data_IF_473799747048
#
_entry.id   IF_473799747048
#
_cell.length_a   1.000
_cell.length_b   1.000
_cell.length_c   1.000
_cell.angle_alpha   90.00
_cell.angle_beta   90.00
_cell.angle_gamma   90.00
#
_symmetry.space_group_name_H-M   'P 1'
#
loop_
_entity.id
_entity.type
_entity.pdbx_description
1 polymer ?
#
# COMPACT_ATOMS: atom_id res chain seq x y z
N UNK A 1 -51.30 31.35 -20.71
CA UNK A 1 -51.09 32.21 -20.31
C UNK A 1 -49.33 32.60 -20.65
N UNK A 2 -49.05 32.73 -21.40
CA UNK A 2 -47.59 34.23 -21.69
C UNK A 2 -46.09 33.49 -21.06
N UNK A 3 -45.65 32.46 -21.90
CA UNK A 3 -44.45 33.10 -23.24
C UNK A 3 -43.97 34.35 -22.96
N UNK A 4 -42.45 34.22 -23.20
CA UNK A 4 -41.44 34.93 -23.80
C UNK A 4 -40.14 34.24 -23.55
N UNK A 5 -40.20 33.85 -25.16
CA UNK A 5 -38.19 33.74 -25.47
C UNK A 5 -37.63 35.30 -25.29
N UNK A 6 -36.31 35.04 -25.37
CA UNK A 6 -35.60 35.86 -26.27
C UNK A 6 -34.43 35.31 -26.68
N UNK A 7 -33.71 34.71 -27.44
CA UNK A 7 -32.81 34.68 -28.18
C UNK A 7 -31.93 36.21 -28.94
N UNK A 8 -30.66 35.82 -29.11
CA UNK A 8 -30.39 36.74 -29.72
C UNK A 8 -28.64 36.61 -30.14
N UNK A 9 -28.61 36.08 -31.39
CA UNK A 9 -27.36 35.91 -32.03
C UNK A 9 -26.23 36.90 -32.09
N UNK A 10 -24.75 36.62 -32.07
CA UNK A 10 -24.12 37.26 -33.22
C UNK A 10 -22.82 36.37 -33.56
N UNK A 11 -22.20 35.85 -34.69
CA UNK A 11 -20.80 35.54 -35.07
C UNK A 11 -20.49 37.02 -35.16
N UNK A 12 -19.12 36.39 -35.28
CA UNK A 12 -18.43 37.42 -36.12
C UNK A 12 -16.69 36.55 -36.70
N UNK A 13 -16.70 35.78 -37.73
CA UNK A 13 -15.40 35.43 -38.71
C UNK A 13 -14.92 36.86 -38.68
N UNK A 14 -13.16 36.62 -38.44
CA UNK A 14 -11.91 37.47 -39.76
C UNK A 14 -11.16 36.66 -39.59
N UNK A 15 -10.83 35.71 -40.56
CA UNK A 15 -9.73 35.39 -42.02
C UNK A 15 -8.72 36.48 -41.94
N UNK A 16 -7.04 35.42 -41.96
CA UNK A 16 -6.28 35.47 -42.90
C UNK A 16 -4.91 36.03 -42.58
N UNK A 17 -4.13 34.91 -42.61
CA UNK A 17 -2.27 35.49 -43.18
C UNK A 17 -1.51 34.24 -43.23
N UNK A 18 -1.89 34.12 -44.56
CA UNK A 18 -0.75 33.02 -44.83
C UNK A 18 0.92 33.69 -44.72
N UNK A 19 1.47 32.82 -45.02
CA UNK A 19 3.38 33.23 -44.52
C UNK A 19 4.11 32.17 -44.61
N UNK A 20 4.04 31.26 -46.02
CA UNK A 20 5.20 29.99 -46.48
C UNK A 20 6.66 30.82 -46.39
N UNK A 21 7.60 30.23 -45.54
CA UNK A 21 8.97 30.19 -46.12
C UNK A 21 9.75 28.86 -46.07
N UNK A 22 10.04 28.32 -46.95
CA UNK A 22 10.36 27.18 -47.05
C UNK A 22 11.92 27.23 -46.91
N UNK A 23 12.90 26.60 -46.16
CA UNK A 23 14.18 26.64 -46.18
C UNK A 23 14.98 25.03 -46.30
N UNK A 24 14.95 24.56 -47.26
CA UNK A 24 15.55 22.79 -47.33
C UNK A 24 17.02 22.93 -46.27
N UNK A 25 17.24 22.15 -45.76
CA UNK A 25 18.29 21.70 -45.58
C UNK A 25 18.95 20.64 -44.59
N UNK A 26 19.03 19.37 -45.14
CA UNK A 26 19.96 18.35 -44.61
C UNK A 26 19.32 17.76 -43.30
N UNK A 27 19.20 16.69 -43.67
CA UNK A 27 18.97 14.80 -42.78
C UNK A 27 20.48 14.61 -42.69
N UNK A 28 21.21 15.03 -41.79
CA UNK A 28 22.09 14.18 -40.96
C UNK A 28 21.37 12.74 -40.00
N UNK A 29 21.17 11.64 -40.03
CA UNK A 29 20.96 10.53 -38.94
C UNK A 29 22.16 10.44 -38.07
N UNK A 30 21.28 10.68 -37.14
CA UNK A 30 22.31 10.14 -35.94
C UNK A 30 21.58 9.30 -34.86
N UNK A 31 20.99 7.99 -35.92
CA UNK A 31 20.42 6.97 -34.83
C UNK A 31 21.21 5.79 -34.78
N UNK A 32 22.27 5.96 -33.99
CA UNK A 32 23.16 4.77 -33.57
C UNK A 32 23.67 5.03 -32.35
N UNK A 33 23.20 5.09 -31.10
CA UNK A 33 24.34 4.97 -29.81
C UNK A 33 23.32 5.27 -28.26
N UNK A 34 22.12 4.72 -28.32
CA UNK A 34 21.25 4.88 -27.31
C UNK A 34 21.38 3.11 -27.27
N UNK A 35 21.67 2.31 -27.34
CA UNK A 35 21.64 0.79 -27.00
C UNK A 35 22.51 0.63 -26.21
N UNK A 36 23.66 0.65 -26.04
CA UNK A 36 24.94 0.63 -25.11
C UNK A 36 24.08 1.59 -24.11
N UNK A 37 24.22 2.24 -23.73
CA UNK A 37 23.38 3.12 -22.41
C UNK A 37 22.27 2.45 -21.93
N UNK A 38 21.57 2.17 -22.39
CA UNK A 38 20.09 1.37 -21.86
C UNK A 38 20.71 0.13 -21.14
N UNK A 39 21.64 -0.63 -21.03
CA UNK A 39 21.94 -1.89 -20.64
C UNK A 39 22.70 -1.85 -18.98
N UNK A 40 23.37 -0.52 -19.26
CA UNK A 40 23.74 0.22 -17.72
C UNK A 40 23.14 0.64 -16.50
N UNK A 41 21.86 0.68 -16.95
CA UNK A 41 20.41 1.66 -15.88
C UNK A 41 20.51 0.59 -14.94
N UNK A 42 20.87 0.66 -14.13
CA UNK A 42 20.79 -0.09 -12.42
C UNK A 42 21.75 -0.72 -11.86
N UNK A 43 23.11 -0.39 -12.76
CA UNK A 43 24.66 -1.01 -11.56
C UNK A 43 24.76 0.17 -11.00
N UNK A 44 25.54 0.15 -9.79
CA UNK A 44 25.65 0.98 -8.90
C UNK A 44 26.84 1.17 -9.57
N UNK A 45 27.29 2.26 -9.60
CA UNK A 45 28.33 2.73 -9.75
C UNK A 45 29.71 2.18 -8.89
N UNK A 46 29.11 1.72 -7.79
CA UNK A 46 30.82 0.89 -7.56
C UNK A 46 30.62 -0.57 -7.69
N UNK A 47 29.66 -0.96 -7.99
CA UNK A 47 30.06 -2.30 -9.28
C UNK A 47 31.06 -1.95 -10.28
N UNK A 48 30.60 -0.95 -10.99
CA UNK A 48 31.26 -0.27 -12.41
C UNK A 48 32.90 -0.45 -11.95
N UNK A 49 33.15 0.03 -10.65
CA UNK A 49 34.42 0.58 -10.62
C UNK A 49 35.22 -0.99 -10.38
N UNK A 50 34.98 -2.31 -9.94
CA UNK A 50 35.28 -3.26 -9.51
C UNK A 50 34.96 -4.32 -10.54
N UNK A 51 34.81 -3.82 -11.62
CA UNK A 51 34.62 -5.18 -12.94
C UNK A 51 35.26 -4.67 -13.64
N UNK A 52 36.62 -4.03 -13.86
CA UNK A 52 37.22 -3.31 -14.91
C UNK A 52 36.67 -2.94 -16.19
N UNK A 53 34.86 -2.57 -16.03
CA UNK A 53 34.89 -2.29 -16.82
C UNK A 53 34.85 -1.32 -17.77
N UNK A 54 35.37 0.11 -17.01
CA UNK A 54 36.13 1.38 -17.83
C UNK A 54 37.04 1.19 -18.28
N UNK A 55 38.34 0.71 -17.75
CA UNK A 55 39.34 0.70 -18.82
C UNK A 55 38.65 -0.28 -20.01
N UNK A 56 38.33 -1.29 -20.44
CA UNK A 56 37.82 -1.91 -21.42
C UNK A 56 37.03 -0.94 -22.32
N UNK A 57 36.04 0.10 -22.10
CA UNK A 57 35.14 1.17 -22.54
C UNK A 57 36.57 2.53 -23.19
N UNK A 58 37.17 2.43 -22.63
CA UNK A 58 38.04 3.23 -23.28
C UNK A 58 39.15 2.76 -24.49
N UNK A 59 39.50 1.56 -24.08
CA UNK A 59 41.06 1.12 -25.50
C UNK A 59 40.79 0.23 -26.02
N UNK A 60 39.26 -0.29 -26.76
CA UNK A 60 38.71 -0.74 -27.98
C UNK A 60 37.58 -0.12 -29.23
N UNK A 61 37.54 1.06 -28.96
CA UNK A 61 37.39 1.94 -30.48
C UNK A 61 37.68 2.68 -30.62
N UNK A 62 38.27 2.97 -31.63
CA UNK A 62 39.30 3.18 -32.90
C UNK A 62 40.38 4.50 -32.72
N UNK A 63 41.73 3.92 -32.73
CA UNK A 63 42.58 3.98 -32.78
C UNK A 63 43.53 5.69 -32.32
N UNK A 64 42.50 5.95 -31.17
CA UNK A 64 42.88 7.44 -30.92
C UNK A 64 44.16 7.10 -29.81
N UNK A 65 45.03 7.75 -30.32
CA UNK A 65 46.40 8.09 -29.48
C UNK A 65 45.55 8.65 -27.75
N UNK A 66 46.43 8.52 -27.13
CA UNK A 66 45.66 8.69 -25.47
C UNK A 66 45.70 10.97 -25.50
N UNK A 67 44.44 11.15 -26.32
CA UNK A 67 44.79 12.52 -25.69
C UNK A 67 44.74 13.12 -24.79
N UNK A 68 45.26 14.04 -24.61
CA UNK A 68 45.66 14.69 -22.94
C UNK A 68 44.08 15.09 -22.73
N UNK A 69 43.94 14.00 -21.47
CA UNK A 69 42.28 14.57 -21.18
C UNK A 69 42.36 15.75 -20.31
N UNK A 70 40.81 16.41 -21.13
CA UNK A 70 40.71 17.58 -20.97
C UNK A 70 40.90 18.55 -19.52
N UNK A 71 41.04 19.40 -19.34
CA UNK A 71 40.81 20.06 -17.97
C UNK A 71 39.97 19.76 -17.63
N UNK A 72 39.18 20.43 -17.95
CA UNK A 72 37.51 19.90 -17.84
C UNK A 72 36.97 18.91 -17.22
N UNK A 73 37.40 17.57 -17.83
CA UNK A 73 37.33 16.27 -17.13
C UNK A 73 37.61 16.03 -15.95
N UNK A 74 39.02 16.23 -15.73
CA UNK A 74 39.89 16.27 -14.24
C UNK A 74 39.23 16.64 -13.44
N UNK A 75 38.95 18.24 -13.88
CA UNK A 75 38.10 19.56 -12.97
C UNK A 75 36.62 18.54 -12.57
N UNK A 76 35.93 17.97 -13.37
CA UNK A 76 34.50 17.34 -13.23
C UNK A 76 34.46 16.11 -12.31
N UNK A 77 35.51 15.31 -12.74
CA UNK A 77 36.14 14.38 -12.04
C UNK A 77 36.75 14.77 -10.69
N UNK A 78 37.33 15.89 -10.00
CA UNK A 78 37.87 15.99 -8.71
C UNK A 78 36.11 16.71 -7.93
N UNK A 79 35.72 17.59 -8.74
CA UNK A 79 34.31 17.76 -8.40
C UNK A 79 33.36 16.48 -7.55
N UNK A 80 33.49 15.37 -8.36
CA UNK A 80 32.38 14.38 -8.05
C UNK A 80 33.33 13.69 -6.72
N UNK A 81 34.37 13.29 -7.01
CA UNK A 81 35.22 13.04 -5.46
C UNK A 81 35.18 13.78 -4.11
N UNK A 82 35.05 15.27 -4.35
CA UNK A 82 34.55 16.27 -3.67
C UNK A 82 33.25 16.13 -3.24
N UNK A 83 32.17 15.47 -3.97
CA UNK A 83 30.87 15.14 -3.27
C UNK A 83 30.93 14.84 -2.74
N UNK A 84 31.23 13.23 -2.95
CA UNK A 84 31.61 11.60 -2.26
C UNK A 84 32.01 12.33 -0.89
N UNK A 85 32.75 13.04 -0.30
CA UNK A 85 33.36 13.31 0.56
C UNK A 85 32.54 14.67 1.47
N UNK A 86 31.36 14.92 0.95
CA UNK A 86 30.13 15.81 1.67
C UNK A 86 29.64 14.59 2.55
N UNK A 87 29.55 14.44 3.43
CA UNK A 87 29.31 13.96 4.49
C UNK A 87 27.92 14.95 4.87
N UNK A 88 26.27 14.59 4.60
CA UNK A 88 25.23 15.82 4.70
C UNK A 88 25.96 16.10 6.25
N UNK A 89 25.51 17.16 6.41
CA UNK A 89 25.69 18.13 7.96
C UNK A 89 24.25 17.34 8.17
N UNK A 90 24.42 16.12 9.01
CA UNK A 90 23.53 15.50 10.03
C UNK A 90 23.37 16.40 11.13
N UNK A 91 22.30 17.00 10.68
CA UNK A 91 21.57 17.65 12.36
C UNK A 91 21.57 16.53 13.05
N UNK A 92 22.23 16.43 14.20
CA UNK A 92 22.04 15.41 15.59
C UNK A 92 20.81 14.24 15.45
N UNK A 93 20.83 14.02 14.93
CA UNK A 93 20.47 12.21 14.63
C UNK A 93 21.63 10.87 14.65
N UNK A 94 22.06 10.97 15.71
CA UNK A 94 22.75 9.67 16.55
C UNK A 94 21.76 8.36 16.15
N UNK A 95 21.62 8.02 14.81
CA UNK A 95 20.98 6.58 14.41
C UNK A 95 22.06 5.55 14.23
N UNK A 96 22.39 5.10 16.29
CA UNK A 96 23.29 3.22 15.44
C UNK A 96 23.24 3.19 13.72
N UNK A 97 24.46 2.95 13.02
CA UNK A 97 24.09 2.26 11.75
C UNK A 97 24.16 0.90 11.65
N UNK A 98 23.40 0.78 12.75
CA UNK A 98 22.38 -0.54 12.38
C UNK A 98 21.22 -0.55 12.17
N UNK A 99 20.98 -1.36 10.70
CA UNK A 99 19.86 -1.49 10.14
C UNK A 99 19.22 -1.53 11.55
N UNK A 100 17.90 -0.89 11.44
CA UNK A 100 16.48 -0.76 12.74
C UNK A 100 16.07 -2.84 12.71
N UNK A 101 16.50 -3.55 13.69
CA UNK A 101 15.83 -4.47 14.04
C UNK A 101 14.37 -4.58 13.90
N UNK A 102 13.92 -5.57 12.79
CA UNK A 102 12.23 -6.04 12.59
C UNK A 102 11.70 -5.97 14.00
N UNK A 103 10.50 -5.65 13.40
CA UNK A 103 9.57 -5.72 14.94
C UNK A 103 8.56 -7.27 14.83
N UNK A 104 8.04 -8.13 15.45
CA UNK A 104 7.59 -8.73 15.28
C UNK A 104 5.57 -8.65 15.50
N UNK A 105 4.80 -9.23 14.88
CA UNK A 105 3.41 -9.16 15.27
C UNK A 105 3.22 -8.99 16.72
N UNK A 106 3.97 -10.04 17.33
CA UNK A 106 3.66 -10.31 18.96
C UNK A 106 4.60 -9.34 19.94
N UNK A 107 5.79 -8.85 19.48
CA UNK A 107 6.24 -7.64 20.02
C UNK A 107 5.65 -6.04 19.86
N UNK A 108 4.94 -6.00 19.19
CA UNK A 108 4.25 -4.81 18.95
C UNK A 108 2.92 -4.99 19.48
N UNK A 109 2.46 -6.42 19.16
CA UNK A 109 0.96 -6.02 20.14
C UNK A 109 1.36 -6.30 21.45
N UNK A 110 1.89 -6.94 21.93
CA UNK A 110 2.56 -6.53 23.65
C UNK A 110 2.71 -5.30 24.22
N UNK A 111 3.07 -4.08 23.04
CA UNK A 111 3.27 -2.84 23.54
C UNK A 111 1.72 -2.31 23.55
N UNK A 112 0.67 -2.63 22.58
CA UNK A 112 -0.51 -2.44 23.27
C UNK A 112 -0.72 -2.93 24.61
N UNK A 113 -0.65 -3.94 24.99
CA UNK A 113 -1.44 -4.56 26.03
C UNK A 113 -0.04 -3.93 27.27
N UNK A 114 0.95 -3.19 27.68
CA UNK A 114 1.79 -2.49 28.22
C UNK A 114 1.31 -1.45 28.52
N UNK A 115 1.07 -0.61 27.63
CA UNK A 115 0.68 1.20 27.51
C UNK A 115 -1.02 1.30 28.15
N UNK A 116 -1.01 2.01 29.02
CA UNK A 116 -1.92 2.67 29.41
C UNK A 116 -3.49 3.26 28.38
N UNK A 117 -4.05 2.55 27.95
CA UNK A 117 -4.92 2.81 26.71
C UNK A 117 -6.62 2.81 27.08
N UNK A 118 -6.74 3.51 28.41
CA UNK A 118 -7.52 4.14 29.21
C UNK A 118 -8.51 5.05 28.60
N UNK A 119 -7.72 5.85 27.62
CA UNK A 119 -8.62 6.99 27.32
C UNK A 119 -9.22 6.43 26.23
N UNK A 120 -8.67 5.67 25.45
CA UNK A 120 -9.14 4.92 24.19
C UNK A 120 -10.54 3.89 24.32
N UNK A 121 -9.84 3.39 25.14
CA UNK A 121 -10.82 2.11 25.58
C UNK A 121 -12.52 2.90 26.45
N UNK A 122 -12.45 3.72 26.58
CA UNK A 122 -13.61 4.67 26.95
C UNK A 122 -14.30 5.16 25.64
N UNK A 123 -14.20 5.10 24.41
CA UNK A 123 -14.69 5.68 23.32
C UNK A 123 -15.38 4.92 22.64
N UNK A 124 -14.90 3.68 23.06
CA UNK A 124 -14.75 2.50 22.02
C UNK A 124 -16.35 1.80 21.94
N UNK A 125 -17.01 1.31 21.13
CA UNK A 125 -18.19 0.81 20.68
C UNK A 125 -18.39 -0.90 20.45
N UNK A 126 -18.26 -1.23 21.12
CA UNK A 126 -17.69 -2.91 20.96
C UNK A 126 -18.84 -3.63 20.12
N UNK A 127 -20.13 -3.15 20.02
CA UNK A 127 -21.43 -3.80 19.42
C UNK A 127 -21.89 -2.97 18.68
N UNK A 128 -22.66 -2.87 17.34
CA UNK A 128 -23.71 -1.98 17.11
C UNK A 128 -24.91 -2.07 17.55
N UNK A 129 -25.44 -1.34 18.41
CA UNK A 129 -26.58 -0.71 18.89
C UNK A 129 -27.83 -1.26 17.99
N UNK A 130 -28.66 -2.24 18.33
CA UNK A 130 -29.76 -2.34 16.91
C UNK A 130 -30.72 -2.11 17.64
N UNK A 131 -32.11 -1.87 17.28
CA UNK A 131 -33.57 -1.33 18.03
C UNK A 131 -34.85 -2.00 17.15
N UNK A 132 -35.85 -2.01 17.70
CA UNK A 132 -37.23 -2.18 16.97
C UNK A 132 -37.02 -4.21 16.74
N UNK A 133 -37.57 -4.06 15.15
CA UNK A 133 -37.64 -5.23 14.27
C UNK A 133 -35.80 -6.06 14.11
N UNK A 134 -35.06 -5.02 14.37
CA UNK A 134 -33.92 -4.96 13.83
C UNK A 134 -33.26 -6.03 14.91
N UNK A 135 -33.54 -5.47 15.97
CA UNK A 135 -32.91 -6.16 17.51
C UNK A 135 -33.52 -7.63 17.38
N UNK A 136 -34.94 -7.74 17.38
CA UNK A 136 -35.45 -8.98 17.41
C UNK A 136 -35.53 -10.00 16.36
N UNK A 137 -34.93 -9.65 15.25
CA UNK A 137 -34.60 -10.01 13.76
C UNK A 137 -32.86 -11.14 14.30
N UNK A 138 -32.00 -9.86 14.87
CA UNK A 138 -31.01 -10.37 15.66
C UNK A 138 -30.71 -10.93 16.21
N UNK A 139 -31.78 -11.19 17.27
CA UNK A 139 -31.77 -11.78 18.61
C UNK A 139 -31.81 -13.51 17.70
N UNK A 140 -33.16 -13.39 17.30
CA UNK A 140 -33.21 -14.67 16.59
C UNK A 140 -32.49 -15.72 15.88
N UNK A 141 -32.24 -14.70 14.67
CA UNK A 141 -31.09 -15.35 13.59
C UNK A 141 -30.15 -14.97 13.36
N UNK A 142 -29.68 -13.95 14.69
CA UNK A 142 -28.07 -13.55 14.22
C UNK A 142 -27.15 -14.27 14.89
N UNK A 143 -26.06 -14.09 14.47
CA UNK A 143 -24.83 -14.77 15.16
C UNK A 143 -24.64 -14.64 16.58
N UNK A 144 -24.17 -15.77 16.95
CA UNK A 144 -24.24 -15.95 18.58
C UNK A 144 -23.34 -14.96 19.29
N UNK A 145 -23.77 -14.72 20.49
CA UNK A 145 -22.89 -13.92 21.45
C UNK A 145 -21.55 -14.15 21.82
N UNK A 146 -20.53 -13.19 21.64
CA UNK A 146 -18.96 -13.13 21.91
C UNK A 146 -19.09 -13.99 23.84
N UNK A 147 -18.36 -14.87 23.90
CA UNK A 147 -18.34 -15.65 25.17
C UNK A 147 -17.70 -14.77 25.94
N UNK A 148 -17.79 -14.20 27.13
CA UNK A 148 -17.74 -12.71 28.23
C UNK A 148 -15.97 -13.01 28.03
N UNK A 149 -15.31 -14.34 28.29
CA UNK A 149 -14.01 -14.36 29.06
C UNK A 149 -13.37 -13.87 27.29
N UNK A 150 -13.71 -13.41 26.20
CA UNK A 150 -13.04 -12.87 25.06
C UNK A 150 -13.25 -11.14 24.59
N UNK A 151 -14.08 -11.14 25.94
CA UNK A 151 -14.20 -9.75 25.49
C UNK A 151 -13.15 -9.08 25.29
N UNK A 152 -12.29 -9.14 26.38
CA UNK A 152 -11.09 -7.60 26.84
C UNK A 152 -10.31 -8.17 25.91
N UNK A 153 -10.25 -8.93 25.21
CA UNK A 153 -9.12 -9.12 23.56
C UNK A 153 -10.14 -8.63 22.62
N UNK A 154 -11.01 -8.84 22.47
CA UNK A 154 -12.01 -7.95 21.14
C UNK A 154 -11.70 -6.32 21.72
N UNK A 155 -11.90 -5.96 23.00
CA UNK A 155 -11.87 -4.31 23.35
C UNK A 155 -10.79 -3.68 23.15
N UNK A 156 -9.43 -4.66 23.31
CA UNK A 156 -8.25 -4.51 22.98
C UNK A 156 -8.07 -4.10 21.33
N UNK A 157 -8.28 -4.94 20.40
CA UNK A 157 -8.59 -4.84 19.03
C UNK A 157 -9.03 -3.59 18.90
N UNK A 158 -10.37 -3.62 19.68
CA UNK A 158 -11.06 -2.19 18.70
C UNK A 158 -10.48 -0.98 19.37
N UNK A 159 -9.49 -0.82 20.57
CA UNK A 159 -9.12 0.08 21.46
C UNK A 159 -7.92 0.64 20.53
N UNK A 160 -7.22 -0.25 20.17
CA UNK A 160 -6.46 0.11 18.93
C UNK A 160 -6.53 0.75 17.98
N UNK A 161 -7.35 0.14 17.64
CA UNK A 161 -8.28 0.97 15.87
C UNK A 161 -8.62 2.33 16.32
N UNK A 162 -8.93 3.17 17.64
CA UNK A 162 -8.74 4.32 18.35
C UNK A 162 -7.25 4.76 18.39
N UNK A 163 -6.23 4.10 18.94
CA UNK A 163 -5.17 4.70 18.42
C UNK A 163 -4.98 5.29 16.92
N UNK A 164 -3.50 6.60 17.07
CA UNK A 164 -3.50 6.93 16.04
C UNK A 164 -1.71 6.91 15.76
N UNK A 165 -1.26 6.80 14.53
CA UNK A 165 -0.44 6.65 14.69
C UNK A 165 0.87 7.97 14.97
N UNK A 166 1.46 7.51 16.11
CA UNK A 166 2.92 8.58 16.85
C UNK A 166 3.68 8.36 16.67
N UNK A 167 4.68 9.68 15.76
CA UNK A 167 5.83 9.96 15.26
C UNK A 167 6.91 9.51 16.66
N UNK A 168 6.63 9.89 17.64
CA UNK A 168 7.30 9.93 19.16
C UNK A 168 7.73 8.73 19.37
N UNK A 169 6.60 7.67 19.17
CA UNK A 169 6.88 6.29 19.69
C UNK A 169 7.95 5.42 18.68
N UNK A 170 8.67 5.20 19.24
CA UNK A 170 9.97 4.61 18.38
C UNK A 170 9.49 2.83 18.39
N UNK A 171 7.90 2.28 18.47
CA UNK A 171 7.35 1.13 18.66
C UNK A 171 6.82 1.34 16.82
N UNK A 172 6.20 2.90 17.22
CA UNK A 172 5.29 2.81 15.87
C UNK A 172 6.23 3.03 14.75
N UNK A 173 7.20 3.47 14.63
CA UNK A 173 8.38 3.41 13.91
C UNK A 173 8.90 2.35 13.02
N UNK A 174 9.33 1.03 13.79
CA UNK A 174 9.83 0.55 13.85
C UNK A 174 9.01 -0.91 13.51
N UNK A 175 7.66 0.00 13.68
CA UNK A 175 6.50 -1.21 12.22
C UNK A 175 6.22 -0.57 11.39
N UNK A 176 6.57 0.73 10.44
CA UNK A 176 6.33 1.02 9.10
C UNK A 176 7.82 0.61 8.71
N UNK A 177 9.03 0.58 9.61
CA UNK A 177 10.49 0.10 8.96
C UNK A 177 10.38 -0.79 8.02
N UNK A 178 9.28 -2.07 9.24
CA UNK A 178 9.08 -3.63 9.07
C UNK A 178 8.08 -3.55 8.12
N UNK A 179 6.84 -3.11 7.66
CA UNK A 179 6.37 -2.92 6.54
C UNK A 179 7.16 -2.56 5.80
N UNK A 180 7.55 -1.37 5.24
CA UNK A 180 8.29 -1.27 4.07
C UNK A 180 9.05 -2.12 3.91
N UNK A 181 10.52 -2.49 4.90
CA UNK A 181 11.14 -3.53 4.26
C UNK A 181 10.66 -4.31 3.50
N UNK A 182 9.55 -5.32 4.31
CA UNK A 182 9.08 -6.58 4.00
C UNK A 182 8.39 -6.43 2.56
N UNK A 183 7.78 -5.28 2.37
CA UNK A 183 7.77 -5.41 1.02
C UNK A 183 8.46 -4.64 -0.47
N UNK A 184 9.28 -4.06 -0.23
CA UNK A 184 10.54 -3.33 -1.28
C UNK A 184 11.56 -4.15 -1.49
N UNK A 185 11.85 -5.17 0.03
CA UNK A 185 12.95 -5.84 -0.16
C UNK A 185 14.14 -5.04 0.13
N UNK A 186 14.38 -3.32 0.83
CA UNK A 186 14.80 -2.92 1.07
C UNK A 186 15.49 -3.38 2.21
N UNK A 187 17.09 -2.82 2.43
CA UNK A 187 17.84 -3.76 3.63
C UNK A 187 18.00 -1.85 4.54
N UNK A 188 17.90 -0.99 3.72
CA UNK A 188 17.85 -0.23 4.41
C UNK A 188 16.81 0.34 5.40
N UNK A 189 16.35 1.51 6.41
CA UNK A 189 15.43 2.39 6.91
C UNK A 189 14.73 3.19 5.79
N UNK A 190 13.76 3.45 6.05
CA UNK A 190 13.19 4.42 5.03
C UNK A 190 12.56 5.98 6.33
N UNK A 191 12.50 7.20 5.57
CA UNK A 191 12.08 8.17 6.47
C UNK A 191 10.71 8.03 7.11
N UNK A 192 10.26 8.59 8.14
CA UNK A 192 8.84 8.14 8.39
C UNK A 192 7.76 8.90 7.62
N UNK A 193 8.19 9.81 7.17
CA UNK A 193 7.35 10.79 6.03
C UNK A 193 8.18 11.35 4.74
N UNK A 194 7.71 10.76 3.62
CA UNK A 194 8.83 11.21 2.40
C UNK A 194 7.31 10.35 1.53
N UNK A 195 7.92 11.05 0.29
CA UNK A 195 7.19 9.93 -1.76
C UNK A 195 7.23 8.31 -1.53
N UNK A 196 8.33 8.03 -0.68
CA UNK A 196 8.18 6.70 -0.95
C UNK A 196 6.96 5.79 -0.13
N UNK A 197 6.19 6.46 0.46
CA UNK A 197 5.13 5.85 0.75
C UNK A 197 3.92 5.79 -0.03
N UNK A 198 4.26 6.65 -0.98
CA UNK A 198 2.74 6.60 -2.05
C UNK A 198 3.30 5.52 -3.24
N UNK A 199 4.68 4.87 -2.65
CA UNK A 199 4.75 3.66 -3.82
C UNK A 199 4.48 2.88 -3.32
N UNK A 200 4.11 2.45 -1.77
CA UNK A 200 3.54 1.42 -1.60
C UNK A 200 2.21 1.51 -1.45
N UNK A 201 1.18 2.76 -1.83
CA UNK A 201 -0.28 2.77 -1.99
C UNK A 201 -0.69 3.55 -1.03
N UNK A 202 -0.17 4.58 -0.27
CA UNK A 202 -0.64 5.22 0.66
C UNK A 202 -1.26 6.64 0.10
N UNK A 203 -1.86 7.61 0.17
CA UNK A 203 -2.30 9.16 -0.25
C UNK A 203 -1.44 9.94 -0.09
N UNK A 204 -0.30 9.60 0.66
CA UNK A 204 0.30 10.99 0.43
C UNK A 204 1.60 10.71 1.22
N UNK A 205 2.75 11.46 1.50
CA UNK A 205 3.83 11.24 2.03
C UNK A 205 4.02 10.93 4.02
N UNK A 206 2.81 11.00 4.25
CA UNK A 206 2.44 10.72 5.69
C UNK A 206 1.73 9.35 5.76
N UNK A 207 1.77 8.28 5.98
CA UNK A 207 0.58 7.29 6.83
C UNK A 207 0.18 7.58 7.74
N UNK A 208 0.15 8.58 8.58
CA UNK A 208 -0.89 8.65 9.53
C UNK A 208 -2.18 9.31 8.91
N UNK A 209 -1.85 10.07 8.08
CA UNK A 209 -3.67 10.77 7.32
C UNK A 209 -4.24 9.56 6.94
N UNK A 210 -4.06 8.46 6.49
CA UNK A 210 -4.79 7.24 5.83
C UNK A 210 -5.64 6.03 6.88
N UNK A 211 -4.86 6.37 8.03
CA UNK A 211 -5.36 5.49 9.24
C UNK A 211 -6.81 6.09 9.53
N UNK A 212 -7.70 6.87 9.47
CA UNK A 212 -9.39 7.45 9.76
C UNK A 212 -9.84 6.12 9.27
N UNK A 213 -10.64 5.79 10.30
CA UNK A 213 -11.49 5.01 10.65
C UNK A 213 -10.89 3.58 10.98
N UNK A 214 -9.59 2.98 11.00
CA UNK A 214 -8.82 2.15 11.29
C UNK A 214 -7.85 1.94 12.10
N UNK A 215 -7.44 3.21 12.55
CA UNK A 215 -6.35 3.42 13.63
C UNK A 215 -4.95 2.93 13.04
N UNK A 216 -4.34 2.64 14.18
CA UNK A 216 -3.21 1.53 14.16
C UNK A 216 -3.30 0.21 14.22
N UNK A 217 -4.57 -0.25 14.17
CA UNK A 217 -4.89 -1.56 14.05
C UNK A 217 -4.37 -1.96 12.48
N UNK A 218 -4.21 -0.80 11.62
CA UNK A 218 -4.50 -1.12 10.03
C UNK A 218 -2.78 -1.40 10.11
N UNK A 219 -2.00 -0.93 10.79
CA UNK A 219 -0.67 -1.15 10.76
C UNK A 219 -0.57 -2.70 11.14
N UNK A 220 -0.85 -3.17 11.94
CA UNK A 220 -0.94 -3.99 12.70
C UNK A 220 -0.99 -4.89 12.06
N UNK A 221 -2.50 -4.72 10.93
CA UNK A 221 -2.97 -5.83 10.33
C UNK A 221 -1.66 -6.02 8.46
N UNK A 222 -1.15 -4.93 8.71
CA UNK A 222 -0.41 -5.19 7.78
C UNK A 222 1.46 -5.70 8.02
N UNK A 223 1.62 -5.68 9.20
CA UNK A 223 2.55 -6.23 9.54
C UNK A 223 2.44 -7.63 9.81
N UNK A 224 1.24 -7.95 10.37
CA UNK A 224 0.76 -9.66 10.59
C UNK A 224 1.04 -10.26 9.41
N UNK A 225 0.39 -9.43 8.12
CA UNK A 225 0.68 -9.63 6.68
C UNK A 225 2.02 -10.01 6.35
N UNK A 226 2.77 -9.03 6.51
CA UNK A 226 4.27 -9.24 5.88
C UNK A 226 5.34 -10.16 6.98
N UNK A 227 4.60 -10.13 8.22
CA UNK A 227 6.04 -11.05 9.05
C UNK A 227 5.25 -12.09 9.37
N UNK A 228 4.78 -13.11 9.08
CA UNK A 228 4.64 -14.54 9.05
C UNK A 228 5.02 -15.13 7.50
N UNK A 229 5.60 -16.34 7.07
CA UNK A 229 6.67 -16.47 5.55
C UNK A 229 5.26 -16.67 4.92
N UNK A 230 4.64 -17.25 4.90
CA UNK A 230 3.29 -17.92 4.49
C UNK A 230 2.29 -16.08 3.94
N UNK A 231 2.00 -15.58 4.44
CA UNK A 231 0.80 -14.50 4.24
C UNK A 231 2.16 -13.39 3.63
N UNK A 232 3.49 -13.66 4.12
CA UNK A 232 4.30 -12.50 2.89
C UNK A 232 4.54 -13.09 1.62
N UNK A 233 4.27 -14.49 1.43
CA UNK A 233 4.33 -14.54 -0.47
C UNK A 233 2.87 -13.58 -0.48
N UNK A 234 1.40 -13.92 0.12
CA UNK A 234 0.64 -13.60 -0.43
C UNK A 234 0.85 -11.87 -0.71
N UNK A 235 1.23 -11.57 0.13
CA UNK A 235 1.71 -10.04 0.61
C UNK A 235 2.48 -9.37 -0.67
N UNK A 236 3.36 -10.06 -0.89
CA UNK A 236 3.92 -10.06 -2.02
C UNK A 236 3.62 -9.58 -3.45
N UNK A 237 2.83 -11.10 -3.58
CA UNK A 237 1.93 -11.56 -4.60
C UNK A 237 0.57 -10.52 -5.04
N UNK A 238 -0.07 -10.27 -4.05
CA UNK A 238 -0.94 -8.68 -3.52
C UNK A 238 -0.52 -7.23 -4.66
N UNK A 239 1.01 -7.31 -3.63
CA UNK A 239 1.51 -6.19 -3.72
C UNK A 239 2.32 -5.76 -5.52
N UNK A 240 2.30 -7.16 -5.99
CA UNK A 240 3.45 -7.01 -7.22
C UNK A 240 1.95 -6.93 -8.20
N UNK A 241 0.39 -7.30 -7.98
CA UNK A 241 -0.78 -7.13 -8.51
C UNK A 241 -1.36 -5.29 -8.42
N UNK A 242 -1.10 -5.07 -7.38
CA UNK A 242 -1.39 -3.57 -6.81
C UNK A 242 -0.51 -2.39 -8.06
N UNK A 243 0.91 -3.32 -8.74
CA UNK A 243 1.82 -1.86 -9.77
C UNK A 243 1.41 -2.85 -10.73
N UNK A 244 0.22 -3.43 -11.36
CA UNK A 244 0.26 -3.91 -12.48
C UNK A 244 -0.51 -2.64 -12.83
N UNK A 245 0.48 -2.48 -14.36
CA UNK A 245 -0.16 -1.28 -15.63
C UNK A 245 -1.75 -0.88 -15.49
N UNK A 246 -2.45 -1.66 -15.69
CA UNK A 246 -3.58 -2.00 -15.81
C UNK A 246 -4.70 -1.87 -14.60
N UNK A 247 -4.11 -3.06 -13.96
CA UNK A 247 -5.13 -3.51 -12.53
C UNK A 247 -4.47 -2.59 -11.47
N UNK A 248 -3.83 -1.67 -11.49
CA UNK A 248 -3.17 -1.18 -10.48
C UNK A 248 -3.98 -0.78 -9.67
N UNK A 249 -3.65 -0.17 -8.08
CA UNK A 249 -4.25 -0.15 -6.60
C UNK A 249 -3.70 0.25 -5.64
N UNK A 250 -4.44 1.40 -5.09
CA UNK A 250 -3.41 1.88 -3.86
C UNK A 250 -3.30 0.66 -2.51
N UNK A 251 -2.36 -0.47 -2.64
CA UNK A 251 -2.32 -1.39 -1.72
C UNK A 251 -2.10 -1.23 -0.14
N UNK A 252 -1.75 -0.29 0.12
CA UNK A 252 -2.00 0.15 1.75
C UNK A 252 -3.48 0.46 2.35
N UNK A 253 -3.75 1.91 1.36
CA UNK A 253 -4.99 2.43 1.74
C UNK A 253 -6.11 1.06 1.23
N UNK A 254 -6.10 0.13 0.48
CA UNK A 254 -6.70 -1.10 0.27
C UNK A 254 -6.67 -1.74 1.47
N UNK A 255 -5.47 -1.78 1.74
CA UNK A 255 -5.27 -2.93 3.14
C UNK A 255 -5.80 -2.26 4.69
N UNK A 256 -5.75 -0.78 4.48
CA UNK A 256 -6.72 -0.13 5.32
C UNK A 256 -7.93 -0.15 5.36
N UNK A 257 -8.71 -0.05 4.22
CA UNK A 257 -10.25 -0.28 3.96
C UNK A 257 -10.46 -1.55 4.24
N UNK A 258 -9.84 -3.13 4.16
CA UNK A 258 -9.92 -4.06 4.47
C UNK A 258 -10.14 -4.17 6.10
N UNK A 259 -8.96 -3.60 6.78
CA UNK A 259 -9.25 -3.24 8.33
C UNK A 259 -10.49 -2.91 8.66
N UNK A 260 -11.12 -1.83 8.05
CA UNK A 260 -12.43 -1.28 8.46
C UNK A 260 -13.53 -2.61 8.17
N UNK A 261 -13.65 -3.24 7.14
CA UNK A 261 -14.56 -4.02 7.23
C UNK A 261 -14.33 -4.83 8.42
N UNK A 262 -13.14 -5.14 8.95
CA UNK A 262 -12.51 -6.53 9.82
C UNK A 262 -13.25 -5.81 10.75
N UNK A 263 -13.19 -4.46 11.57
CA UNK A 263 -13.65 -4.05 12.35
C UNK A 263 -14.98 -4.26 12.60
N UNK A 264 -15.52 -3.66 11.42
CA UNK A 264 -17.09 -3.60 11.44
C UNK A 264 -17.95 -4.88 11.63
N UNK A 265 -17.24 -6.07 11.22
CA UNK A 265 -17.59 -7.66 11.10
C UNK A 265 -17.67 -8.22 12.31
N UNK A 266 -16.21 -7.41 13.35
CA UNK A 266 -16.50 -7.91 14.43
C UNK A 266 -17.30 -7.17 15.74
N UNK A 267 -17.79 -5.94 15.51
CA UNK A 267 -19.00 -5.11 15.60
C UNK A 267 -19.96 -5.58 15.68
N UNK A 268 -20.10 -5.88 14.21
CA UNK A 268 -21.49 -6.79 13.87
C UNK A 268 -21.76 -8.22 14.56
N UNK A 269 -20.73 -8.62 15.29
CA UNK A 269 -20.74 -9.60 15.90
C UNK A 269 -20.67 -10.68 15.12
N UNK A 270 -20.40 -11.04 13.34
CA UNK A 270 -20.12 -11.83 12.43
C UNK A 270 -19.29 -12.92 12.71
N UNK A 271 -18.19 -12.41 13.32
CA UNK A 271 -17.19 -13.44 14.33
C UNK A 271 -16.70 -14.00 15.01
N UNK A 272 -18.46 -13.59 16.19
CA UNK A 272 -18.52 -14.39 17.18
C UNK A 272 -18.00 -15.79 16.98
N UNK A 273 -18.86 -16.69 16.01
CA UNK A 273 -19.06 -17.75 16.27
C UNK A 273 -17.65 -18.67 15.91
N UNK A 274 -16.59 -18.06 15.07
CA UNK A 274 -15.48 -18.55 15.05
C UNK A 274 -14.29 -18.06 16.29
N UNK A 275 -14.32 -16.71 16.72
CA UNK A 275 -13.67 -16.54 18.19
C UNK A 275 -14.19 -17.15 19.16
N UNK A 276 -15.78 -17.89 19.26
CA UNK A 276 -15.88 -18.40 20.29
C UNK A 276 -15.41 -19.93 19.96
N UNK A 277 -15.41 -20.74 19.07
CA UNK A 277 -14.94 -21.60 18.63
C UNK A 277 -13.38 -22.01 18.76
N UNK A 278 -12.65 -21.03 18.63
CA UNK A 278 -11.00 -20.91 18.35
C UNK A 278 -10.93 -20.32 19.78
N UNK A 279 -11.46 -19.84 20.75
CA UNK A 279 -11.37 -19.47 21.99
C UNK A 279 -10.51 -18.25 21.79
N UNK A 280 -10.22 -17.25 21.19
CA UNK A 280 -9.63 -16.50 20.61
C UNK A 280 -10.23 -14.88 19.60
N UNK A 281 -9.99 -13.79 20.16
CA UNK A 281 -10.52 -13.24 18.74
C UNK A 281 -9.35 -12.27 17.68
N UNK A 282 -8.05 -11.97 18.06
CA UNK A 282 -6.98 -11.35 18.03
C UNK A 282 -6.77 -12.22 16.34
N UNK A 283 -6.06 -13.85 17.23
CA UNK A 283 -5.68 -14.63 15.72
C UNK A 283 -7.03 -14.61 14.52
N UNK A 284 -8.20 -14.93 15.17
CA UNK A 284 -9.06 -14.64 13.96
C UNK A 284 -9.61 -13.44 13.31
N UNK A 285 -9.40 -12.52 13.78
CA UNK A 285 -9.34 -11.08 13.59
C UNK A 285 -8.21 -10.84 12.05
N UNK A 286 -7.19 -10.93 12.64
CA UNK A 286 -6.00 -11.21 11.69
C UNK A 286 -6.41 -12.07 10.33
N UNK A 287 -6.83 -13.19 10.89
CA UNK A 287 -6.64 -14.26 9.84
C UNK A 287 -8.00 -13.89 9.02
N UNK A 288 -9.35 -13.44 9.22
CA UNK A 288 -10.47 -13.08 8.56
C UNK A 288 -9.95 -11.71 7.74
N UNK A 289 -8.81 -10.11 8.09
CA UNK A 289 -8.18 -9.42 7.47
C UNK A 289 -7.26 -10.31 6.32
N UNK A 290 -6.35 -11.11 6.31
CA UNK A 290 -5.72 -11.90 5.61
C UNK A 290 -6.75 -12.43 4.87
N UNK A 291 -7.69 -13.74 4.79
CA UNK A 291 -8.64 -13.79 3.94
C UNK A 291 -9.62 -12.96 3.24
N UNK A 292 -10.06 -11.94 3.66
CA UNK A 292 -10.42 -10.92 2.92
C UNK A 292 -9.32 -10.04 1.86
N UNK A 293 -8.48 -9.85 2.46
CA UNK A 293 -7.30 -9.56 1.71
C UNK A 293 -6.98 -11.03 0.23
N UNK A 294 -7.15 -11.67 0.29
CA UNK A 294 -6.71 -13.16 -0.59
C UNK A 294 -7.96 -12.88 -1.88
N UNK A 295 -9.62 -12.54 -0.50
CA UNK A 295 -10.13 -12.46 -2.00
C UNK A 295 -10.36 -11.52 -2.71
N UNK A 296 -10.38 -10.49 -1.81
CA UNK A 296 -10.73 -9.24 -2.74
C UNK A 296 -9.30 -9.37 -3.85
N UNK A 297 -8.13 -9.92 -3.91
CA UNK A 297 -6.88 -9.90 -5.08
C UNK A 297 -7.58 -11.03 -5.70
N UNK A 298 -8.07 -11.77 -5.59
CA UNK A 298 -8.80 -13.02 -6.64
C UNK A 298 -9.46 -12.18 -7.22
N UNK A 299 -10.62 -11.12 -6.74
CA UNK A 299 -11.30 -10.87 -7.58
C UNK A 299 -10.93 -10.24 -8.16
N UNK A 300 -10.13 -9.34 -8.05
CA UNK A 300 -9.26 -8.10 -8.66
C UNK A 300 -8.70 -8.81 -9.99
N UNK A 301 -8.05 -9.69 -9.85
CA UNK A 301 -7.41 -10.69 -11.00
C UNK A 301 -8.24 -10.96 -11.52
N UNK A 302 -9.09 -12.23 -11.56
CA UNK A 302 -9.65 -13.16 -12.02
C UNK A 302 -10.99 -12.16 -13.00
N UNK A 303 -11.62 -10.95 -12.53
CA UNK A 303 -12.66 -10.04 -13.22
C UNK A 303 -11.98 -9.29 -13.90
N UNK A 304 -10.22 -9.12 -14.09
CA UNK A 304 -10.12 -7.92 -14.51
C UNK A 304 -10.17 -6.64 -14.19
N UNK A 305 -10.42 -6.19 -13.07
CA UNK A 305 -10.60 -5.26 -12.21
C UNK A 305 -9.76 -4.03 -12.37
N UNK A 306 -10.11 -2.51 -12.26
CA UNK A 306 -9.31 -1.46 -12.44
C UNK A 306 -9.50 -0.64 -10.98
N UNK A 307 -8.80 0.30 -10.78
CA UNK A 307 -9.28 1.37 -9.71
C UNK A 307 -10.36 1.77 -9.92
N UNK A 308 -11.36 1.92 -11.17
CA UNK A 308 -12.56 2.37 -11.49
C UNK A 308 -13.53 1.45 -10.28
N UNK A 309 -13.52 0.16 -10.25
CA UNK A 309 -13.95 -1.02 -9.94
C UNK A 309 -14.26 -0.98 -8.55
N UNK A 310 -13.53 -0.32 -7.60
CA UNK A 310 -12.55 -0.25 -6.10
C UNK A 310 -14.06 -0.16 -5.43
N UNK A 311 -14.90 1.03 -5.53
CA UNK A 311 -16.13 1.42 -4.33
C UNK A 311 -16.80 -0.48 -4.77
N UNK A 312 -17.41 -0.34 -5.66
CA UNK A 312 -18.20 -1.78 -6.05
C UNK A 312 -17.74 -3.45 -5.61
N UNK A 313 -16.29 -3.38 -5.69
CA UNK A 313 -15.31 -4.12 -4.98
C UNK A 313 -15.71 -4.84 -3.59
N UNK A 314 -15.18 -3.06 -3.09
CA UNK A 314 -15.59 -3.16 -1.16
C UNK A 314 -16.83 -3.37 -0.95
N UNK A 315 -17.89 -2.87 -1.31
CA UNK A 315 -18.70 -3.55 -1.04
C UNK A 315 -19.36 -4.50 -1.30
N UNK A 316 -18.97 -5.13 -2.13
CA UNK A 316 -19.59 -6.67 -2.58
C UNK A 316 -18.76 -7.28 -1.49
N UNK A 317 -17.39 -7.03 -1.45
CA UNK A 317 -16.49 -7.35 -0.25
C UNK A 317 -16.83 -7.51 1.07
N UNK A 318 -17.12 -6.34 1.63
CA UNK A 318 -17.91 -5.59 2.59
C UNK A 318 -19.38 -6.95 3.17
N UNK A 319 -20.05 -6.93 2.16
CA UNK A 319 -20.98 -7.81 1.91
C UNK A 319 -20.73 -9.29 2.61
N UNK A 320 -20.44 -9.93 1.46
CA UNK A 320 -19.47 -10.88 1.44
C UNK A 320 -18.62 -11.63 3.19
N UNK A 321 -17.96 -10.93 3.23
CA UNK A 321 -17.56 -10.90 4.89
C UNK A 321 -18.19 -10.61 5.64
N UNK A 322 -19.10 -10.00 5.75
CA UNK A 322 -20.41 -10.41 6.83
C UNK A 322 -21.22 -11.20 6.62
N UNK A 323 -21.15 -11.60 5.70
CA UNK A 323 -22.80 -12.82 5.50
C UNK A 323 -21.62 -14.23 5.96
N UNK A 324 -20.34 -14.20 5.05
CA UNK A 324 -20.16 -15.71 5.09
C UNK A 324 -18.32 -15.50 5.51
N UNK A 325 -18.29 -15.44 6.96
CA UNK A 325 -16.49 -14.95 7.11
C UNK A 325 -16.10 -16.15 7.22
N UNK A 326 -17.35 -17.47 7.59
CA UNK A 326 -16.48 -18.83 7.82
C UNK A 326 -15.79 -19.55 6.18
N UNK A 327 -16.29 -19.02 5.11
CA UNK A 327 -15.77 -19.41 3.82
C UNK A 327 -14.29 -18.54 3.58
N UNK A 328 -14.14 -17.18 3.74
CA UNK A 328 -13.64 -16.48 3.98
C UNK A 328 -11.94 -17.18 4.99
N UNK A 329 -12.52 -17.80 5.36
CA UNK A 329 -11.55 -17.83 6.63
C UNK A 329 -11.10 -19.37 5.99
N UNK A 330 -12.06 -20.46 5.27
CA UNK A 330 -11.40 -21.94 5.15
C UNK A 330 -10.75 -21.47 4.11
N UNK A 331 -11.20 -20.46 3.13
CA UNK A 331 -10.30 -20.00 1.65
C UNK A 331 -8.94 -19.75 2.06
N UNK A 332 -8.69 -19.19 3.40
CA UNK A 332 -7.50 -18.78 3.35
C UNK A 332 -6.47 -20.20 3.96
N UNK A 333 -7.25 -21.23 5.04
CA UNK A 333 -6.60 -22.27 5.15
C UNK A 333 -6.38 -23.08 4.14
N UNK A 334 -6.99 -22.89 3.18
CA UNK A 334 -6.85 -23.75 1.91
C UNK A 334 -5.06 -23.13 1.15
N UNK A 335 -5.89 -21.78 1.21
CA UNK A 335 -4.66 -21.30 0.30
C UNK A 335 -2.83 -21.82 1.16
N UNK A 336 -3.20 -20.93 2.53
CA UNK A 336 -1.61 -21.63 3.34
C UNK A 336 -1.50 -22.70 3.02
N UNK A 337 -2.24 -23.78 3.19
CA UNK A 337 -1.76 -25.29 2.92
C UNK A 337 -1.16 -25.11 1.48
N UNK A 338 -1.75 -24.89 0.74
CA UNK A 338 -0.83 -25.45 -0.47
C UNK A 338 0.08 -24.55 -1.00
N UNK A 339 0.57 -22.75 -0.29
CA UNK A 339 1.67 -21.95 -0.42
C UNK A 339 2.58 -23.28 0.20
N UNK A 340 2.48 -23.91 2.00
CA UNK A 340 3.31 -24.69 2.40
C UNK A 340 3.78 -26.25 1.83
N UNK A 341 3.34 -26.29 0.55
CA UNK A 341 3.28 -27.71 -0.52
C UNK A 341 3.72 -27.14 -2.21
N UNK A 342 4.67 -25.70 -1.55
CA UNK A 342 5.04 -25.10 -2.89
C UNK A 342 3.61 -24.84 -4.22
N UNK A 343 2.59 -25.68 -4.09
CA UNK A 343 1.67 -25.75 -5.14
C UNK A 343 0.24 -24.49 -4.78
N UNK A 344 0.52 -23.46 -4.13
CA UNK A 344 -0.14 -22.40 -4.19
C UNK A 344 0.37 -20.98 -5.01
N UNK A 345 -0.17 -20.27 -5.72
CA UNK A 345 0.39 -18.99 -6.09
C UNK A 345 -1.03 -18.50 -6.57
N UNK A 346 -1.36 -17.11 -5.74
CA UNK A 346 -2.65 -16.20 -6.31
C UNK A 346 -2.41 -16.23 -7.69
N UNK A 347 -1.24 -15.49 -8.43
CA UNK A 347 -1.03 -15.30 -9.77
C UNK A 347 -0.75 -16.49 -10.81
N UNK A 348 -0.81 -17.35 -10.65
CA UNK A 348 -0.67 -19.00 -11.80
C UNK A 348 0.86 -18.72 -11.96
N UNK A 349 1.09 -19.23 -12.80
CA UNK A 349 1.97 -19.83 -13.17
C UNK A 349 2.64 -18.70 -14.17
N UNK A 350 2.11 -17.72 -14.72
CA UNK A 350 2.35 -16.94 -15.46
C UNK A 350 3.38 -16.15 -15.10
N UNK A 351 5.02 -16.28 -16.02
CA UNK A 351 6.36 -15.41 -15.68
C UNK A 351 5.67 -13.98 -16.43
N UNK A 352 5.41 -13.04 -15.68
CA UNK A 352 5.50 -11.72 -15.61
C UNK A 352 7.14 -11.18 -16.25
N UNK A 353 7.30 -10.99 -16.85
CA UNK A 353 8.98 -10.62 -17.58
C UNK A 353 8.08 -8.94 -18.19
N UNK A 354 8.28 -8.22 -17.77
CA UNK A 354 7.45 -6.81 -17.90
C UNK A 354 7.63 -5.47 -17.18
N UNK A 355 8.44 -4.48 -17.67
CA UNK A 355 8.98 -3.29 -16.61
C UNK A 355 7.75 -2.93 -15.63
N UNK A 356 8.12 -2.61 -14.40
CA UNK A 356 7.26 -2.50 -13.78
C UNK A 356 7.38 -0.94 -13.83
N UNK A 357 5.94 -0.47 -14.03
CA UNK A 357 5.34 0.87 -14.08
C UNK A 357 5.79 1.99 -13.27
N UNK A 358 6.07 3.23 -13.16
CA UNK A 358 5.82 3.79 -11.67
C UNK A 358 4.46 4.13 -11.55
N UNK A 359 4.63 4.08 -10.17
CA UNK A 359 2.83 4.15 -9.47
C UNK A 359 2.46 5.38 -10.24
N UNK A 360 1.61 5.38 -11.21
CA UNK A 360 0.55 6.76 -11.36
C UNK A 360 0.12 7.76 -10.25
N UNK A 361 0.95 8.85 -9.79
CA UNK A 361 0.44 10.09 -9.07
C UNK A 361 -0.82 10.63 -9.47
N UNK A 362 -1.57 10.33 -10.70
CA UNK A 362 -2.98 11.16 -11.10
C UNK A 362 -4.15 10.41 -11.04
N UNK A 363 -3.69 9.19 -9.56
CA UNK A 363 -5.09 8.00 -9.60
C UNK A 363 -5.92 8.71 -7.78
N UNK A 364 -6.61 9.98 -8.34
CA UNK A 364 -7.30 9.96 -7.43
C UNK A 364 -8.25 9.03 -6.73
N UNK A 365 -8.12 8.08 -6.05
CA UNK A 365 -8.68 6.98 -5.01
C UNK A 365 -9.85 8.00 -4.58
N UNK A 366 -10.90 7.93 -4.98
CA UNK A 366 -11.98 8.55 -4.29
C UNK A 366 -13.18 7.92 -3.57
N UNK A 367 -13.05 6.45 -3.40
CA UNK A 367 -14.48 5.70 -3.64
C UNK A 367 -14.25 5.49 -2.07
N UNK A 368 -13.58 5.20 -1.35
CA UNK A 368 -13.44 4.73 -0.12
C UNK A 368 -13.45 5.48 1.27
N UNK A 369 -13.27 6.65 1.37
CA UNK A 369 -13.10 7.48 2.47
C UNK A 369 -14.59 7.66 2.69
N UNK A 370 -15.57 7.82 1.45
CA UNK A 370 -16.97 8.26 1.51
C UNK A 370 -17.55 7.19 1.52
N UNK A 371 -17.79 5.84 2.08
CA UNK A 371 -18.47 5.02 2.53
C UNK A 371 -19.41 5.53 3.46
N UNK A 372 -20.35 6.70 2.94
CA UNK A 372 -21.46 7.43 3.36
C UNK A 372 -22.19 6.53 4.44
N UNK A 373 -22.49 6.91 5.63
CA UNK A 373 -23.80 5.79 6.25
C UNK A 373 -25.04 6.54 5.42
N UNK A 374 -25.73 4.88 4.57
CA UNK A 374 -27.21 5.66 4.56
C UNK A 374 -27.83 6.12 5.94
N UNK A 375 -27.87 7.45 6.12
CA UNK A 375 -28.46 8.34 7.01
C UNK A 375 -29.72 7.85 7.63
N UNK A 376 -29.28 6.94 8.71
CA UNK A 376 -29.77 6.52 10.15
C UNK A 376 -29.17 7.44 11.37
N UNK A 377 -29.37 8.90 11.66
CA UNK A 377 -28.72 9.84 12.80
C UNK A 377 -27.67 9.19 13.44
N UNK A 378 -26.69 9.03 13.62
CA UNK A 378 -26.03 8.36 14.40
C UNK A 378 -24.16 9.15 14.17
N UNK A 379 -24.20 9.94 15.17
CA UNK A 379 -22.73 10.28 15.06
C UNK A 379 -21.75 9.16 14.66
N UNK A 380 -21.32 9.71 13.96
CA UNK A 380 -20.25 8.58 13.63
C UNK A 380 -18.93 9.11 14.75
N UNK A 381 -18.73 8.10 16.00
CA UNK A 381 -17.63 8.44 16.60
C UNK A 381 -17.20 6.57 16.53
N UNK A 382 -15.99 6.34 15.85
CA UNK A 382 -15.41 5.52 15.78
C UNK A 382 -15.26 4.74 17.42
#
# INVERSE_FOLDING_TARGET
MNEKSCSFHNEKELRVGQGERVCAGHSASYDRDNSALSAFRGIPISELKNHRILPALTTEANGWEPGVVSTEVLRAQEEWEAVETIQPETGSWASSEQPGQLISFGEALQHFQTVDLSSFKKRIQPTIRRTGLAALRHYLFGPPKLHQGLREERDLVLTIAQCGLDSQDPMHGRVLQTIYKKLTGSKFDCALHGDHWEDLGFQGANPATDLRGAGFLALLHLLYLVMDSKTLLMAQEIFRLSRHHIQQFPFCLMSVNITRIAIQALREECLSRECNRRQQVIPVVNSFYAATFLHLAHVWRTQQKTISDSGFVLKDLEMLAKKSPRRLLKTLEIYLAGVSKGQASLLGAQKYCGPQAPYSKDLTFTGVCDLQPHSSEGTWLI
#
